data_IF_240167324758
#
_entry.id   IF_240167324758
#
_cell.length_a   1.000
_cell.length_b   1.000
_cell.length_c   1.000
_cell.angle_alpha   90.00
_cell.angle_beta   90.00
_cell.angle_gamma   90.00
#
_symmetry.space_group_name_H-M   'P 1'
#
loop_
_entity.id
_entity.type
_entity.pdbx_description
1 polymer ?
#
# COMPACT_ATOMS: atom_id res chain seq x y z
N UNK A 1 -10.27 5.01 6.44
CA UNK A 1 -8.94 6.56 6.71
C UNK A 1 -9.23 7.15 5.45
N UNK A 2 -8.64 8.62 5.81
CA UNK A 2 -8.20 9.01 4.17
C UNK A 2 -9.63 9.51 3.21
N UNK A 3 -10.97 9.64 4.15
CA UNK A 3 -12.07 10.74 3.25
C UNK A 3 -11.88 11.58 3.02
N UNK A 4 -11.07 12.87 3.55
CA UNK A 4 -11.07 14.31 3.87
C UNK A 4 -9.99 14.95 2.87
N UNK A 5 -10.18 14.15 2.09
CA UNK A 5 -8.56 14.58 0.93
C UNK A 5 -9.19 14.85 -0.17
N UNK A 6 -9.03 15.81 -1.48
CA UNK A 6 -9.79 16.43 -2.68
C UNK A 6 -9.16 15.29 -3.90
N UNK A 7 -7.96 15.13 -4.10
CA UNK A 7 -7.55 14.75 -4.85
C UNK A 7 -6.49 13.14 -4.40
N UNK A 8 -7.06 11.86 -5.34
CA UNK A 8 -6.02 10.76 -5.97
C UNK A 8 -5.26 10.90 -7.37
N UNK A 9 -3.90 10.76 -6.43
CA UNK A 9 -2.78 10.53 -7.55
C UNK A 9 -2.25 8.92 -7.91
N UNK A 10 -2.07 8.89 -9.20
CA UNK A 10 -1.63 7.09 -9.29
C UNK A 10 -0.41 7.23 -10.40
N UNK A 11 0.63 6.78 -9.93
CA UNK A 11 1.52 6.89 -11.40
C UNK A 11 1.91 5.23 -11.48
N UNK A 12 1.14 5.62 -12.75
CA UNK A 12 1.32 4.06 -13.40
C UNK A 12 2.23 3.96 -14.75
N UNK A 13 3.00 3.03 -14.31
CA UNK A 13 3.97 2.66 -16.07
C UNK A 13 3.49 1.30 -16.33
N UNK A 14 3.37 1.87 -17.59
CA UNK A 14 2.73 0.45 -18.98
C UNK A 14 3.85 0.62 -19.71
N UNK A 15 4.47 -0.42 -20.17
CA UNK A 15 5.52 -1.13 -21.06
C UNK A 15 5.29 -2.89 -21.80
N UNK A 16 5.69 -2.98 -22.73
CA UNK A 16 5.57 -4.67 -23.61
C UNK A 16 6.75 -5.28 -23.38
N UNK A 17 7.66 -4.67 -23.59
CA UNK A 17 9.19 -5.57 -23.42
C UNK A 17 10.09 -5.55 -21.91
N UNK A 18 10.15 -6.88 -21.81
CA UNK A 18 10.71 -7.08 -20.43
C UNK A 18 12.06 -5.96 -20.01
N UNK A 19 12.87 -6.11 -21.23
CA UNK A 19 13.90 -5.36 -21.80
C UNK A 19 13.70 -3.74 -20.66
N UNK A 20 12.47 -2.83 -20.55
CA UNK A 20 12.10 -1.62 -20.40
C UNK A 20 11.96 -1.93 -18.64
N UNK A 21 11.81 -3.00 -18.34
CA UNK A 21 11.34 -3.48 -16.77
C UNK A 21 12.05 -1.96 -15.73
N UNK A 22 13.49 -1.99 -15.70
CA UNK A 22 14.51 -1.52 -15.04
C UNK A 22 13.74 0.10 -15.03
N UNK A 23 14.22 0.31 -16.41
CA UNK A 23 13.65 1.98 -16.55
C UNK A 23 12.58 2.46 -16.32
N UNK A 24 11.44 2.10 -16.90
CA UNK A 24 9.85 2.04 -16.35
C UNK A 24 9.78 2.27 -14.80
N UNK A 25 9.94 0.87 -13.76
CA UNK A 25 9.57 1.11 -12.21
C UNK A 25 11.04 2.14 -11.93
N UNK A 26 12.00 2.29 -12.64
CA UNK A 26 12.78 3.17 -12.05
C UNK A 26 12.48 4.59 -12.21
N UNK A 27 11.55 5.34 -13.20
CA UNK A 27 10.72 6.37 -13.59
C UNK A 27 9.82 6.63 -12.61
N UNK A 28 9.37 5.53 -11.85
CA UNK A 28 7.92 5.92 -11.78
C UNK A 28 8.25 5.91 -10.29
N UNK A 29 9.27 4.81 -9.23
CA UNK A 29 9.94 5.09 -8.36
C UNK A 29 10.40 6.69 -7.87
N UNK A 30 11.28 7.05 -9.03
CA UNK A 30 11.69 8.58 -8.90
C UNK A 30 10.78 9.61 -9.06
N UNK A 31 9.46 9.52 -9.83
CA UNK A 31 8.74 10.42 -9.73
C UNK A 31 7.61 10.40 -8.78
N UNK A 32 7.45 8.85 -8.37
CA UNK A 32 6.81 8.80 -6.89
C UNK A 32 7.27 9.82 -5.48
N UNK A 33 8.62 9.37 -6.16
CA UNK A 33 9.66 9.98 -4.56
C UNK A 33 9.89 11.86 -4.71
N UNK A 34 9.79 12.58 -5.96
CA UNK A 34 9.46 13.81 -6.17
C UNK A 34 8.16 14.59 -5.73
N UNK A 35 7.18 13.91 -6.19
CA UNK A 35 6.01 14.52 -5.80
C UNK A 35 5.14 13.98 -3.96
N UNK A 36 5.75 13.46 -3.63
CA UNK A 36 5.68 12.84 -2.33
C UNK A 36 5.18 13.50 -0.78
N UNK A 37 6.50 15.14 -1.10
CA UNK A 37 6.57 15.98 -0.20
C UNK A 37 5.25 16.95 -0.16
N UNK A 38 4.43 16.56 -1.67
CA UNK A 38 3.01 17.62 -1.80
C UNK A 38 2.13 16.99 -1.32
N UNK A 39 2.35 15.93 -1.12
CA UNK A 39 0.82 14.64 -0.77
C UNK A 39 0.58 15.17 0.87
N UNK A 40 -1.14 14.96 1.06
CA UNK A 40 -1.39 15.05 2.31
C UNK A 40 -1.20 13.91 3.16
N UNK A 41 -0.11 13.36 3.10
CA UNK A 41 0.58 11.91 4.39
C UNK A 41 -0.50 10.72 3.81
N UNK A 42 -1.26 10.31 2.82
CA UNK A 42 -1.86 9.04 2.48
C UNK A 42 -1.67 8.60 1.63
N UNK A 43 -1.49 7.26 1.93
CA UNK A 43 -1.22 6.19 0.84
C UNK A 43 -2.69 5.15 0.66
N UNK A 44 -2.93 5.02 -0.88
CA UNK A 44 -3.93 4.18 -0.91
C UNK A 44 -3.60 2.98 -0.95
N UNK A 45 -4.26 2.43 -0.06
CA UNK A 45 -3.44 0.87 0.26
C UNK A 45 -3.11 0.07 -0.98
N UNK A 46 -4.48 0.13 -2.42
CA UNK A 46 -4.96 -0.56 -3.29
C UNK A 46 -3.83 -0.03 -4.75
N UNK A 47 -2.84 0.58 -4.36
CA UNK A 47 -1.69 1.15 -4.57
C UNK A 47 -0.30 1.25 -4.50
N UNK A 48 -0.70 0.24 -3.51
CA UNK A 48 0.72 0.00 -2.74
C UNK A 48 1.34 -1.67 -3.53
N UNK A 49 2.60 -1.50 -3.84
CA UNK A 49 3.23 -2.19 -4.61
C UNK A 49 4.14 -3.32 -3.48
N UNK A 50 4.34 -4.61 -4.16
CA UNK A 50 5.13 -5.90 -3.04
C UNK A 50 5.78 -5.66 -2.25
N UNK A 51 6.65 -4.64 -2.46
CA UNK A 51 7.92 -4.15 -1.92
C UNK A 51 7.27 -3.37 -0.46
N UNK A 52 6.42 -2.83 -0.62
CA UNK A 52 5.68 -2.10 0.46
C UNK A 52 4.87 -2.38 1.94
N UNK A 53 5.89 -3.73 2.46
CA UNK A 53 4.90 -4.13 3.39
C UNK A 53 4.69 -3.73 4.86
N UNK A 54 5.50 -2.65 5.03
CA UNK A 54 6.01 -1.44 6.31
C UNK A 54 4.69 0.02 5.99
N UNK A 55 4.27 -0.32 5.13
CA UNK A 55 3.27 1.10 5.13
C UNK A 55 1.86 0.03 5.29
N UNK A 56 1.77 -0.29 5.27
CA UNK A 56 0.22 -1.23 5.51
C UNK A 56 -0.15 -0.82 7.10
N UNK A 57 0.60 -0.76 7.83
CA UNK A 57 0.44 -0.35 8.93
C UNK A 57 -0.36 1.18 9.12
N UNK A 58 0.55 1.95 8.33
CA UNK A 58 0.13 3.54 8.41
C UNK A 58 -1.10 3.69 7.15
N UNK A 59 -1.61 3.02 6.68
CA UNK A 59 -2.51 3.34 5.46
C UNK A 59 -3.76 2.65 5.89
N UNK A 60 -3.48 1.62 7.09
CA UNK A 60 -4.94 1.60 7.82
C UNK A 60 -5.46 2.19 8.85
N UNK A 61 -4.26 3.03 9.25
CA UNK A 61 -4.39 4.37 10.54
C UNK A 61 -5.30 3.44 11.75
N UNK A 62 -5.66 4.84 12.05
CA UNK A 62 -6.46 4.33 13.61
C UNK A 62 -7.30 2.91 13.30
N UNK A 63 -8.24 2.48 12.20
CA UNK A 63 -8.69 1.36 11.89
C UNK A 63 -7.81 0.01 12.10
N UNK A 64 -6.29 -0.19 12.31
CA UNK A 64 -5.56 -1.30 12.41
C UNK A 64 -5.82 -1.77 13.41
N UNK A 65 -6.11 -1.53 14.63
CA UNK A 65 -6.38 -2.18 16.24
C UNK A 65 -7.57 -3.20 15.99
N UNK A 66 -8.79 -2.14 15.43
CA UNK A 66 -9.83 -3.30 15.29
C UNK A 66 -9.75 -4.09 14.34
N UNK A 67 -9.25 -3.62 12.81
CA UNK A 67 -8.86 -4.94 11.99
C UNK A 67 -8.13 -6.32 12.53
N UNK A 68 -6.78 -5.88 13.73
CA UNK A 68 -6.15 -7.30 14.14
C UNK A 68 -7.35 -7.82 15.02
N UNK A 69 -8.33 -7.45 15.67
CA UNK A 69 -9.12 -8.06 16.25
C UNK A 69 -10.08 -8.86 15.51
N UNK A 70 -10.46 -8.07 14.71
CA UNK A 70 -11.21 -8.84 13.47
C UNK A 70 -10.61 -10.04 12.83
N UNK A 71 -9.51 -9.66 12.57
CA UNK A 71 -8.35 -10.95 12.28
C UNK A 71 -8.45 -12.22 13.22
N UNK A 72 -8.10 -11.63 14.25
CA UNK A 72 -7.94 -12.93 15.41
C UNK A 72 -9.03 -13.72 15.77
N UNK A 73 -10.46 -12.94 15.39
CA UNK A 73 -11.45 -13.92 15.64
C UNK A 73 -11.79 -14.52 14.26
N UNK A 74 -11.77 -14.40 13.21
CA UNK A 74 -12.12 -14.99 11.83
C UNK A 74 -11.15 -15.91 11.05
N UNK A 75 -9.89 -15.47 11.38
CA UNK A 75 -8.49 -16.17 10.82
C UNK A 75 -7.93 -16.14 11.42
N UNK A 76 -7.45 -16.89 12.75
CA UNK A 76 -6.49 -16.72 13.98
C UNK A 76 -5.07 -17.24 13.34
N UNK A 77 -5.03 -18.73 12.64
CA UNK A 77 -4.51 -19.04 12.01
C UNK A 77 -3.74 -18.47 10.17
N UNK A 78 -4.27 -17.72 10.13
CA UNK A 78 -3.79 -16.36 9.26
C UNK A 78 -3.92 -17.08 7.80
N UNK A 79 -4.99 -17.81 7.44
CA UNK A 79 -4.60 -18.40 6.21
C UNK A 79 -4.79 -17.38 5.07
N UNK A 80 -5.76 -16.72 5.11
CA UNK A 80 -6.47 -15.54 3.94
C UNK A 80 -4.72 -14.39 4.14
N UNK A 81 -3.69 -14.73 3.35
CA UNK A 81 -2.60 -13.93 3.94
C UNK A 81 -1.67 -13.62 2.74
N UNK A 82 -1.93 -13.86 1.46
CA UNK A 82 -2.04 -13.16 0.42
C UNK A 82 -2.44 -12.49 -0.75
N UNK A 83 -2.14 -10.81 0.61
CA UNK A 83 -2.78 -9.88 0.53
C UNK A 83 -2.13 -8.96 1.20
N UNK A 84 -2.42 -7.84 1.07
CA UNK A 84 -2.04 -6.47 2.48
C UNK A 84 -2.18 -7.03 3.69
N UNK A 85 -1.25 -8.19 4.18
CA UNK A 85 -1.89 -8.63 5.19
C UNK A 85 -1.97 -7.99 6.50
N UNK A 86 -2.85 -8.44 7.42
CA UNK A 86 -2.80 -8.09 8.82
C UNK A 86 -2.50 -9.43 10.49
N UNK A 87 -1.66 -9.45 10.25
CA UNK A 87 -0.81 -10.42 11.35
C UNK A 87 -2.23 -10.27 12.68
N UNK A 88 -2.68 -11.44 12.84
CA UNK A 88 -2.99 -11.58 14.02
C UNK A 88 -2.23 -11.86 15.35
N UNK A 89 -2.17 -10.45 16.02
CA UNK A 89 -1.56 -10.71 16.74
C UNK A 89 -1.37 -11.71 18.05
N UNK A 90 -0.07 -12.47 18.17
CA UNK A 90 -0.25 -13.74 19.22
C UNK A 90 -0.31 -13.58 20.49
#
# INVERSE_FOLDING_TARGET
PHRNVTYAMNVHGRWLEAADDARCVGWAREFFAAVAPYAAGSVYINFLTQDEGARIHEAYGSNWDRLVQVKQRYDPDNLFRFNHNIAPAG
#
